data_IF_633112654652
#
_entry.id   IF_633112654652
#
_cell.length_a   1.000
_cell.length_b   1.000
_cell.length_c   1.000
_cell.angle_alpha   90.00
_cell.angle_beta   90.00
_cell.angle_gamma   90.00
#
_symmetry.space_group_name_H-M   'P 1'
#
loop_
_entity.id
_entity.type
_entity.pdbx_description
1 polymer ?
#
# COMPACT_ATOMS: atom_id res chain seq x y z
N UNK A 1 3.86 4.35 10.91
CA UNK A 1 3.34 2.93 10.28
C UNK A 1 3.12 3.10 9.21
N UNK A 2 3.46 1.83 8.79
CA UNK A 2 3.85 1.25 7.15
C UNK A 2 2.65 0.76 6.19
N UNK A 3 2.24 0.88 5.13
CA UNK A 3 1.49 0.49 4.05
C UNK A 3 1.81 0.17 2.99
N UNK A 4 1.33 -1.26 2.29
CA UNK A 4 1.74 -1.69 0.78
C UNK A 4 1.21 -0.91 0.32
N UNK A 5 2.16 -1.01 -0.73
CA UNK A 5 1.30 -0.06 -2.10
C UNK A 5 0.95 -1.00 -3.78
N UNK A 6 -0.01 -0.78 -4.43
CA UNK A 6 0.12 -1.91 -5.71
C UNK A 6 1.40 -1.30 -6.20
N UNK A 7 1.97 -2.13 -7.19
CA UNK A 7 3.07 -1.87 -8.20
C UNK A 7 2.35 -0.35 -9.60
N UNK A 8 1.31 -1.10 -9.63
CA UNK A 8 0.95 -0.23 -10.98
C UNK A 8 0.65 1.55 -10.54
N UNK A 9 1.58 1.63 -9.31
CA UNK A 9 0.80 3.44 -8.47
C UNK A 9 2.45 4.29 -9.14
N UNK A 10 1.52 5.51 -9.25
CA UNK A 10 2.38 6.58 -9.67
C UNK A 10 2.31 7.78 -8.61
N UNK A 11 3.93 8.29 -8.18
CA UNK A 11 4.02 9.00 -7.14
C UNK A 11 4.85 10.31 -7.78
N UNK A 12 4.45 11.91 -7.23
CA UNK A 12 5.67 12.82 -7.73
C UNK A 12 6.48 13.00 -6.56
N UNK A 13 7.72 13.23 -7.80
CA UNK A 13 8.93 13.65 -7.03
C UNK A 13 8.36 15.51 -6.22
N UNK A 14 9.12 16.13 -5.16
CA UNK A 14 9.13 17.24 -4.60
C UNK A 14 9.54 17.92 -5.84
N UNK A 15 8.47 19.26 -5.72
CA UNK A 15 8.62 20.45 -6.54
C UNK A 15 10.02 21.05 -7.07
N UNK A 16 10.59 21.16 -7.97
CA UNK A 16 12.66 21.30 -8.08
C UNK A 16 12.09 23.04 -7.55
N UNK A 17 13.41 23.45 -6.95
CA UNK A 17 13.33 24.72 -6.39
C UNK A 17 12.89 26.01 -7.43
N UNK A 18 12.14 26.72 -6.87
CA UNK A 18 11.92 28.08 -8.14
C UNK A 18 13.06 28.46 -8.51
N UNK A 19 13.02 28.31 -9.87
CA UNK A 19 14.55 29.09 -10.94
C UNK A 19 13.46 30.48 -11.59
N UNK A 20 13.98 31.70 -11.01
CA UNK A 20 12.99 32.88 -11.83
C UNK A 20 12.93 32.63 -13.69
N UNK A 21 11.83 32.98 -13.88
CA UNK A 21 11.68 32.39 -15.22
C UNK A 21 11.16 33.92 -15.42
N UNK A 22 11.46 34.49 -16.75
CA UNK A 22 11.36 35.87 -17.10
C UNK A 22 10.03 36.17 -17.67
N UNK A 23 9.74 34.98 -18.54
CA UNK A 23 8.76 34.68 -19.42
C UNK A 23 7.17 34.39 -18.54
N UNK A 24 7.44 34.54 -17.35
CA UNK A 24 6.47 34.39 -16.50
C UNK A 24 5.52 32.52 -15.97
N UNK A 25 4.95 32.29 -15.36
CA UNK A 25 4.03 31.30 -15.20
C UNK A 25 4.13 30.62 -14.06
N UNK A 26 3.24 30.02 -13.76
CA UNK A 26 2.68 29.12 -12.54
C UNK A 26 3.66 28.37 -12.03
N UNK A 27 4.78 28.66 -10.77
CA UNK A 27 5.40 27.25 -10.14
C UNK A 27 5.20 26.21 -10.23
N UNK A 28 5.54 24.93 -10.81
CA UNK A 28 5.28 23.61 -10.73
C UNK A 28 5.18 23.10 -9.41
N UNK A 29 3.59 22.76 -9.11
CA UNK A 29 3.14 22.03 -7.82
C UNK A 29 4.03 20.70 -7.29
N UNK A 30 3.95 19.91 -8.16
CA UNK A 30 4.81 18.48 -8.06
C UNK A 30 6.12 18.58 -9.20
N UNK A 31 7.00 17.79 -8.96
CA UNK A 31 8.28 17.10 -9.55
C UNK A 31 7.72 16.38 -10.70
N UNK A 32 8.60 15.41 -11.12
CA UNK A 32 8.45 14.63 -12.33
C UNK A 32 7.84 13.25 -11.42
N UNK A 33 7.19 12.58 -12.42
CA UNK A 33 6.53 11.40 -12.50
C UNK A 33 7.63 10.28 -11.70
N UNK A 34 7.24 9.54 -10.68
CA UNK A 34 7.60 8.70 -9.83
C UNK A 34 6.42 7.14 -10.31
N UNK A 35 6.97 6.22 -11.55
CA UNK A 35 5.69 5.19 -11.81
C UNK A 35 6.55 3.92 -10.97
N UNK A 36 6.05 3.38 -10.34
CA UNK A 36 6.41 2.30 -9.55
C UNK A 36 6.42 0.82 -10.45
N UNK A 37 5.75 0.72 -11.44
CA UNK A 37 5.73 0.04 -12.77
C UNK A 37 7.32 0.23 -13.56
N UNK A 38 7.48 1.81 -13.19
CA UNK A 38 8.63 2.15 -14.34
C UNK A 38 9.75 2.10 -13.92
N UNK A 39 10.54 1.23 -14.06
CA UNK A 39 11.98 1.39 -13.80
C UNK A 39 12.85 2.58 -13.92
N UNK A 40 12.53 2.99 -14.81
CA UNK A 40 13.22 4.19 -15.98
C UNK A 40 13.29 5.94 -15.18
N UNK A 41 12.00 5.72 -14.52
CA UNK A 41 11.53 7.04 -13.84
C UNK A 41 12.31 7.02 -12.22
N UNK A 42 12.74 5.85 -11.85
CA UNK A 42 13.58 5.73 -10.52
C UNK A 42 14.89 6.78 -10.02
N UNK A 43 15.19 7.70 -9.83
CA UNK A 43 16.22 8.34 -8.65
C UNK A 43 17.11 7.41 -8.01
N UNK A 44 18.29 7.81 -8.25
CA UNK A 44 19.00 7.01 -7.22
C UNK A 44 18.46 7.40 -5.76
N UNK A 45 18.27 5.96 -5.32
CA UNK A 45 17.48 5.71 -4.22
C UNK A 45 18.25 6.90 -3.06
N UNK A 46 17.76 7.56 -1.89
CA UNK A 46 18.26 8.50 -0.40
C UNK A 46 19.02 7.31 0.45
N UNK A 47 18.29 6.09 0.05
CA UNK A 47 18.71 5.12 1.62
C UNK A 47 18.73 4.02 0.43
N UNK A 48 19.52 3.11 0.86
CA UNK A 48 19.30 1.88 0.25
C UNK A 48 20.20 0.82 1.65
N UNK A 49 19.59 -0.46 2.00
CA UNK A 49 20.18 -1.33 3.00
C UNK A 49 20.19 -2.75 1.99
N UNK A 50 20.98 -3.35 2.92
CA UNK A 50 21.05 -4.95 2.32
C UNK A 50 21.42 -5.48 3.89
N UNK A 51 20.24 -6.61 4.05
CA UNK A 51 20.36 -7.75 5.05
C UNK A 51 20.06 -9.12 4.79
N UNK A 52 21.05 -9.93 5.51
CA UNK A 52 20.81 -11.11 5.58
C UNK A 52 19.73 -11.70 6.56
N UNK A 53 18.75 -11.84 6.34
CA UNK A 53 17.57 -12.81 6.89
C UNK A 53 17.42 -14.31 7.18
N UNK A 54 17.42 -15.16 8.00
CA UNK A 54 17.50 -16.81 8.44
C UNK A 54 16.25 -17.07 7.32
N UNK A 55 15.23 -15.83 7.75
CA UNK A 55 13.76 -17.00 7.25
C UNK A 55 13.18 -16.18 5.96
N UNK A 56 13.97 -15.40 5.46
CA UNK A 56 13.39 -14.58 3.58
C UNK A 56 14.98 -14.19 2.97
N UNK A 57 16.03 -14.91 3.15
CA UNK A 57 16.85 -14.51 2.70
C UNK A 57 17.61 -13.13 2.79
N UNK A 58 18.02 -12.92 1.57
CA UNK A 58 18.94 -11.56 1.49
C UNK A 58 17.18 -10.38 1.23
N UNK A 59 17.29 -9.51 2.32
CA UNK A 59 16.66 -8.41 2.24
C UNK A 59 17.07 -7.55 1.01
N UNK A 60 16.69 -6.39 0.35
CA UNK A 60 17.37 -5.42 -0.07
C UNK A 60 16.18 -4.15 0.00
N UNK A 61 16.38 -3.35 0.51
CA UNK A 61 15.67 -2.52 0.82
C UNK A 61 15.97 -1.21 0.16
N UNK A 62 15.42 -0.61 -0.72
CA UNK A 62 15.72 0.44 -1.18
C UNK A 62 14.21 2.08 -1.42
N UNK A 63 14.85 3.01 -0.63
CA UNK A 63 14.17 3.77 -0.26
C UNK A 63 14.52 5.54 -0.73
N UNK A 64 12.91 6.06 -1.09
CA UNK A 64 12.78 7.13 -2.01
C UNK A 64 12.44 8.30 -0.83
N UNK A 65 13.05 9.46 -0.44
CA UNK A 65 12.01 10.38 0.67
C UNK A 65 11.75 11.37 -0.16
N UNK A 66 10.49 11.98 0.74
CA UNK A 66 9.71 13.13 0.23
C UNK A 66 8.91 12.65 -1.04
N UNK A 67 8.92 11.96 -1.67
CA UNK A 67 7.78 11.64 -2.43
C UNK A 67 6.30 12.17 -1.99
N UNK A 68 5.40 12.38 -2.52
CA UNK A 68 3.87 12.33 -2.62
C UNK A 68 2.71 11.72 -3.83
N UNK A 69 1.84 11.63 -3.05
CA UNK A 69 0.64 10.96 -4.24
C UNK A 69 -0.01 12.39 -4.81
N UNK A 70 -0.30 12.27 -6.22
CA UNK A 70 -1.04 13.48 -6.71
C UNK A 70 -2.32 12.86 -6.21
N UNK A 71 -2.58 13.37 -4.93
CA UNK A 71 -4.29 13.78 -4.28
C UNK A 71 -5.20 14.26 -5.85
N UNK A 72 -6.52 13.64 -6.18
CA UNK A 72 -7.64 14.66 -6.49
C UNK A 72 -8.50 14.48 -5.53
N UNK A 73 -9.84 15.57 -6.24
CA UNK A 73 -10.69 15.97 -5.15
C UNK A 73 -11.92 15.04 -5.57
N UNK A 74 -11.76 13.79 -4.48
CA UNK A 74 -12.54 12.58 -4.78
C UNK A 74 -12.32 11.38 -3.72
N UNK A 75 -13.23 10.74 -3.16
CA UNK A 75 -13.36 9.73 -1.90
C UNK A 75 -13.26 10.35 -0.81
N UNK A 76 -11.90 10.39 -0.35
CA UNK A 76 -11.60 11.13 1.43
C UNK A 76 -11.75 12.48 0.74
N UNK A 77 -11.84 13.13 -0.09
CA UNK A 77 -11.77 14.57 -0.28
C UNK A 77 -12.29 15.48 -1.10
N UNK A 78 -13.64 14.81 -1.07
CA UNK A 78 -14.49 15.16 -2.33
C UNK A 78 -15.20 16.72 -1.52
N UNK A 79 -15.16 16.87 -0.12
CA UNK A 79 -15.64 18.07 0.77
C UNK A 79 -14.72 18.61 1.18
N UNK A 80 -13.51 18.30 0.51
CA UNK A 80 -12.16 19.41 0.80
C UNK A 80 -12.22 20.84 0.34
N UNK A 81 -12.30 21.54 1.51
CA UNK A 81 -12.12 23.39 0.94
C UNK A 81 -10.86 23.44 0.64
N UNK A 82 -10.27 24.38 -0.78
CA UNK A 82 -8.96 25.05 -1.11
C UNK A 82 -8.06 23.98 -1.65
N UNK A 83 -6.85 24.03 -1.56
CA UNK A 83 -6.35 23.60 -2.17
C UNK A 83 -5.65 22.51 -1.56
N UNK A 84 -5.71 21.60 -2.29
CA UNK A 84 -5.49 19.39 -1.63
C UNK A 84 -3.92 19.79 -0.97
N UNK A 85 -3.67 19.09 0.13
CA UNK A 85 -2.17 19.16 0.65
C UNK A 85 -1.21 18.35 -0.58
N UNK A 86 -0.22 18.84 0.21
CA UNK A 86 0.78 17.38 -0.58
C UNK A 86 1.63 16.75 0.60
N UNK A 87 0.82 15.62 0.98
CA UNK A 87 1.20 14.61 1.87
C UNK A 87 2.97 13.63 1.26
N UNK A 88 4.12 14.61 2.12
CA UNK A 88 5.09 14.16 1.57
C UNK A 88 5.25 12.50 2.31
N UNK A 89 6.33 11.61 2.02
CA UNK A 89 6.57 9.84 2.68
C UNK A 89 7.58 9.51 2.32
N UNK A 90 8.28 8.55 2.65
CA UNK A 90 9.40 8.03 2.11
C UNK A 90 8.69 6.49 1.67
N UNK A 91 8.75 6.17 0.31
CA UNK A 91 8.66 5.11 -0.95
C UNK A 91 9.62 4.38 -0.34
N UNK A 92 9.43 2.75 0.36
CA UNK A 92 10.23 1.96 0.20
C UNK A 92 10.00 1.19 -0.90
N UNK A 93 10.95 0.40 -1.57
CA UNK A 93 11.35 -1.10 -2.06
C UNK A 93 11.92 -1.93 -1.24
N UNK A 94 11.37 -2.96 -1.09
CA UNK A 94 11.18 -4.43 -0.40
C UNK A 94 11.35 -5.54 -1.47
N UNK A 95 12.98 -6.28 -2.13
CA UNK A 95 13.17 -7.50 -2.50
C UNK A 95 13.54 -8.30 -1.40
N UNK A 96 13.07 -9.70 -1.39
CA UNK A 96 14.08 -10.43 -0.23
C UNK A 96 13.94 -11.81 -1.15
N UNK A 97 14.78 -12.54 -1.07
CA UNK A 97 15.07 -13.94 -1.81
C UNK A 97 13.81 -15.01 -1.68
N UNK A 98 12.38 -15.10 -0.54
CA UNK A 98 12.05 -15.78 -0.94
C UNK A 98 10.95 -15.56 0.18
N UNK A 99 9.87 -16.09 0.36
CA UNK A 99 9.04 -16.11 1.19
C UNK A 99 9.10 -18.03 2.07
N UNK A 100 8.73 -17.68 3.53
CA UNK A 100 8.64 -18.79 4.01
C UNK A 100 7.42 -19.78 3.53
N UNK A 101 8.24 -20.79 3.17
CA UNK A 101 7.75 -22.09 2.63
C UNK A 101 8.44 -22.27 1.54
N UNK A 102 9.57 -21.69 0.77
CA UNK A 102 9.87 -21.31 -0.70
C UNK A 102 9.21 -21.08 -1.38
N UNK A 103 8.65 -20.28 -0.80
CA UNK A 103 7.92 -19.17 -2.15
C UNK A 103 8.21 -17.68 -3.11
N UNK A 104 7.48 -17.72 -4.05
CA UNK A 104 8.66 -16.51 -5.19
C UNK A 104 8.02 -15.48 -4.20
N UNK A 105 8.70 -14.44 -4.07
CA UNK A 105 8.70 -12.96 -3.67
C UNK A 105 8.88 -11.97 -4.28
N UNK A 106 7.86 -11.71 -4.87
CA UNK A 106 7.81 -10.90 -6.00
C UNK A 106 7.92 -9.35 -4.82
N UNK A 107 8.66 -8.62 -5.61
CA UNK A 107 8.98 -6.79 -4.82
C UNK A 107 7.94 -6.41 -4.65
N UNK A 108 7.53 -5.95 -3.23
CA UNK A 108 7.07 -4.68 -2.74
C UNK A 108 7.30 -3.69 -2.59
N UNK A 109 6.00 -2.87 -2.45
CA UNK A 109 5.99 -0.90 -2.23
C UNK A 109 5.63 -0.93 -0.99
N UNK A 110 6.28 -0.58 -0.36
CA UNK A 110 5.99 -0.09 1.54
C UNK A 110 5.79 1.61 1.10
N UNK A 111 5.03 2.42 1.80
CA UNK A 111 4.72 3.60 2.01
C UNK A 111 4.86 3.72 3.87
N UNK A 112 5.54 4.87 4.05
CA UNK A 112 5.45 5.70 5.29
C UNK A 112 5.22 7.27 4.89
N UNK A 113 4.25 7.77 5.78
CA UNK A 113 4.33 9.44 5.91
C UNK A 113 5.85 10.09 6.60
N UNK A 114 6.17 9.12 6.86
CA UNK A 114 7.27 9.82 7.77
C UNK A 114 7.86 10.64 6.25
N UNK A 115 9.14 11.06 6.38
CA UNK A 115 10.22 11.69 5.74
C UNK A 115 11.52 11.52 6.78
N UNK A 116 12.25 11.61 6.04
CA UNK A 116 14.30 11.86 6.60
C UNK A 116 14.84 10.37 6.99
N UNK A 117 14.07 9.23 6.66
CA UNK A 117 14.10 7.94 7.16
C UNK A 117 15.73 7.46 6.81
N UNK A 118 16.40 7.34 8.02
CA UNK A 118 17.03 6.58 8.40
C UNK A 118 17.17 5.54 7.89
N UNK A 119 18.47 4.58 7.44
CA UNK A 119 18.73 3.37 7.19
C UNK A 119 17.88 2.10 8.46
N UNK A 120 18.17 2.75 9.57
CA UNK A 120 17.49 1.64 10.94
C UNK A 120 15.63 1.92 10.73
N UNK A 121 15.35 3.55 10.11
CA UNK A 121 13.84 3.29 10.02
C UNK A 121 13.24 2.86 8.97
N UNK A 122 14.13 2.32 7.90
CA UNK A 122 14.29 1.80 6.88
C UNK A 122 13.88 0.22 7.08
N UNK A 123 14.91 -0.42 8.03
CA UNK A 123 15.41 -2.08 8.07
C UNK A 123 13.98 -1.84 9.35
N UNK A 124 13.33 -1.10 10.32
CA UNK A 124 12.51 -1.42 11.09
C UNK A 124 11.22 -1.55 10.14
N UNK A 125 11.21 -0.72 9.24
CA UNK A 125 9.83 -0.98 8.76
C UNK A 125 9.31 -1.94 7.97
N UNK A 126 10.31 -2.57 7.13
CA UNK A 126 10.23 -3.23 6.17
C UNK A 126 10.22 -4.75 7.23
N UNK A 127 11.13 -5.10 8.41
CA UNK A 127 11.08 -5.78 9.23
C UNK A 127 9.44 -5.96 9.89
N UNK A 128 9.20 -5.28 10.83
CA UNK A 128 7.83 -4.88 11.04
C UNK A 128 6.36 -5.34 9.58
N UNK A 129 6.67 -4.85 8.05
CA UNK A 129 5.74 -5.44 7.61
C UNK A 129 6.24 -7.04 7.01
N UNK A 130 7.13 -8.01 7.06
CA UNK A 130 7.29 -9.19 7.32
C UNK A 130 6.86 -9.70 8.22
N UNK A 131 6.85 -9.41 9.49
CA UNK A 131 6.48 -10.31 10.62
C UNK A 131 4.97 -9.91 10.52
N UNK A 132 4.16 -9.49 10.08
CA UNK A 132 2.61 -9.76 9.68
C UNK A 132 2.37 -10.90 9.24
N UNK A 133 3.11 -11.50 8.49
CA UNK A 133 3.22 -12.86 7.67
C UNK A 133 3.29 -13.91 9.08
N UNK A 134 4.40 -13.50 9.74
CA UNK A 134 4.32 -14.38 10.54
C UNK A 134 3.27 -14.93 11.58
N UNK A 135 1.90 -13.64 11.86
CA UNK A 135 0.79 -13.95 12.58
C UNK A 135 -0.41 -14.92 12.27
N UNK A 136 -0.31 -14.47 10.70
CA UNK A 136 -1.47 -15.62 10.12
C UNK A 136 -0.92 -16.89 9.73
N UNK A 137 0.53 -17.02 10.01
CA UNK A 137 0.63 -18.91 9.37
C UNK A 137 0.47 -19.58 10.79
N UNK A 138 0.18 -18.77 11.99
CA UNK A 138 0.05 -19.36 13.23
C UNK A 138 -1.09 -19.07 13.77
N UNK A 139 -2.18 -19.44 12.56
CA UNK A 139 -3.46 -20.15 13.29
C UNK A 139 -3.25 -21.73 13.24
N UNK A 140 -3.69 -21.92 14.91
CA UNK A 140 -3.60 -23.32 15.49
C UNK A 140 -5.17 -24.15 14.13
N UNK A 141 -4.79 -25.29 13.56
CA UNK A 141 -5.71 -26.05 12.46
C UNK A 141 -7.07 -26.39 14.42
N UNK A 142 -7.66 -25.68 14.95
CA UNK A 142 -8.11 -25.31 15.50
C UNK A 142 -9.74 -24.74 15.93
N UNK A 143 -9.86 -24.66 14.60
CA UNK A 143 -11.43 -24.07 14.20
C UNK A 143 -12.69 -24.39 13.91
N UNK A 144 -12.78 -25.76 13.77
CA UNK A 144 -14.14 -26.83 14.49
C UNK A 144 -14.64 -26.45 15.53
N UNK A 145 -15.62 -26.23 15.63
CA UNK A 145 -16.16 -26.20 17.16
C UNK A 145 -15.56 -24.70 17.81
N UNK A 146 -15.89 -23.92 17.93
CA UNK A 146 -16.38 -22.81 19.05
C UNK A 146 -17.06 -21.94 18.51
N UNK A 147 -17.96 -21.46 18.52
CA UNK A 147 -18.26 -19.67 18.33
C UNK A 147 -18.76 -19.15 19.59
N UNK A 148 -18.67 -17.54 19.45
CA UNK A 148 -18.57 -16.95 20.42
C UNK A 148 -18.69 -15.53 19.79
N UNK A 149 -19.09 -14.43 20.20
CA UNK A 149 -19.20 -13.26 19.98
C UNK A 149 -18.38 -12.58 20.99
N UNK A 150 -18.22 -10.61 20.04
CA UNK A 150 -18.22 -9.26 20.56
C UNK A 150 -17.12 -8.59 20.97
N UNK A 151 -16.66 -7.97 20.20
CA UNK A 151 -15.63 -6.93 20.46
C UNK A 151 -16.32 -5.38 20.33
N UNK A 152 -16.63 -4.30 20.93
CA UNK A 152 -16.89 -3.68 20.38
C UNK A 152 -15.63 -2.07 20.60
N UNK A 153 -15.42 -1.33 19.42
CA UNK A 153 -14.12 -0.19 20.05
C UNK A 153 -14.93 0.61 18.93
N UNK A 154 -15.19 1.88 19.29
CA UNK A 154 -15.44 3.01 18.95
C UNK A 154 -14.18 3.64 19.04
N UNK A 155 -13.75 4.46 18.18
CA UNK A 155 -12.71 5.72 17.83
C UNK A 155 -12.55 6.83 18.82
N UNK A 156 -11.72 7.52 19.26
CA UNK A 156 -11.26 9.07 19.46
C UNK A 156 -10.49 9.63 18.32
N UNK A 157 -11.00 11.07 18.24
CA UNK A 157 -10.44 11.83 17.16
C UNK A 157 -9.50 11.94 17.18
N UNK A 158 -8.30 11.36 16.48
CA UNK A 158 -7.25 11.95 15.54
C UNK A 158 -7.08 11.20 13.90
N UNK A 159 -8.10 10.17 13.69
CA UNK A 159 -7.19 9.11 12.71
C UNK A 159 -8.06 8.64 11.66
N UNK A 160 -8.38 10.28 11.22
CA UNK A 160 -9.51 10.43 9.96
C UNK A 160 -8.32 9.79 8.68
N UNK A 161 -7.23 11.03 8.97
CA UNK A 161 -6.75 11.17 7.08
C UNK A 161 -6.44 9.05 6.94
N UNK A 162 -5.44 8.54 7.98
CA UNK A 162 -5.01 7.36 7.20
C UNK A 162 -5.86 6.23 6.89
N UNK A 163 -6.94 6.57 7.77
CA UNK A 163 -7.82 5.72 7.18
C UNK A 163 -8.92 5.84 6.23
N UNK A 164 -9.04 7.14 5.94
CA UNK A 164 -9.79 7.71 4.73
C UNK A 164 -8.83 7.15 3.37
N UNK A 165 -7.53 7.47 3.30
CA UNK A 165 -7.07 6.52 2.53
C UNK A 165 -6.47 5.05 1.80
N UNK A 166 -7.35 4.40 3.46
CA UNK A 166 -6.87 2.81 3.72
C UNK A 166 -8.79 2.56 2.85
N UNK A 167 -9.51 3.25 3.64
CA UNK A 167 -11.02 2.78 2.69
C UNK A 167 -10.78 3.74 1.22
N UNK A 168 -10.21 4.27 0.74
CA UNK A 168 -10.60 4.32 -1.03
C UNK A 168 -9.68 3.91 -1.44
N UNK A 169 -9.19 2.24 -1.20
CA UNK A 169 -8.83 1.28 -2.02
C UNK A 169 -9.26 0.35 -2.95
N UNK A 170 -11.27 0.55 -2.47
CA UNK A 170 -12.32 0.04 -2.59
C UNK A 170 -12.04 -0.49 -4.77
N UNK A 171 -12.41 -1.63 -5.01
CA UNK A 171 -12.43 -1.85 -6.37
C UNK A 171 -13.80 -1.39 -6.93
N UNK A 172 -13.59 -1.00 -8.29
CA UNK A 172 -14.17 -1.41 -9.48
C UNK A 172 -14.11 -2.40 -10.12
N UNK A 173 -14.18 -3.58 -10.44
CA UNK A 173 -14.36 -4.66 -11.07
C UNK A 173 -15.48 -4.29 -12.19
N UNK A 174 -15.09 -4.20 -13.74
CA UNK A 174 -16.12 -4.36 -14.72
C UNK A 174 -16.56 -6.29 -15.09
N UNK A 175 -17.74 -6.64 -14.42
CA UNK A 175 -18.27 -7.92 -14.81
C UNK A 175 -18.07 -7.92 -15.97
N UNK A 176 -17.15 -9.49 -16.91
CA UNK A 176 -17.36 -9.75 -17.86
C UNK A 176 -18.38 -9.96 -18.33
N UNK A 177 -19.20 -9.80 -19.33
CA UNK A 177 -20.59 -9.49 -19.74
C UNK A 177 -19.97 -10.95 -20.40
N UNK A 178 -21.07 -12.24 -19.96
CA UNK A 178 -20.93 -13.35 -21.34
C UNK A 178 -19.84 -14.60 -20.58
N UNK A 179 -20.74 -15.01 -19.62
CA UNK A 179 -20.83 -16.94 -19.57
C UNK A 179 -21.95 -17.16 -18.53
N UNK A 180 -23.41 -17.41 -19.37
CA UNK A 180 -24.53 -17.66 -18.67
C UNK A 180 -24.13 -18.99 -17.53
N UNK A 181 -24.07 -19.02 -16.71
CA UNK A 181 -23.97 -20.00 -15.49
C UNK A 181 -25.87 -20.57 -15.43
N UNK A 182 -26.29 -21.57 -15.68
CA UNK A 182 -27.20 -22.39 -16.23
C UNK A 182 -27.54 -22.63 -14.34
N UNK A 183 -28.51 -22.36 -13.44
CA UNK A 183 -29.49 -22.58 -12.30
C UNK A 183 -29.69 -24.03 -11.97
N UNK A 184 -28.98 -24.67 -11.63
CA UNK A 184 -29.22 -26.39 -10.94
C UNK A 184 -30.31 -26.09 -9.97
N UNK A 185 -31.78 -26.25 -10.45
CA UNK A 185 -32.89 -26.53 -9.39
C UNK A 185 -32.47 -27.26 -8.74
N UNK A 186 -32.39 -27.68 -7.07
CA UNK A 186 -32.85 -28.45 -6.55
C UNK A 186 -34.47 -28.89 -6.42
N UNK A 187 -34.50 -30.11 -6.14
CA UNK A 187 -35.28 -31.16 -6.23
C UNK A 187 -35.74 -30.93 -4.74
N UNK A 188 -36.88 -30.55 -4.47
CA UNK A 188 -37.59 -30.99 -3.15
C UNK A 188 -38.67 -32.22 -3.35
N UNK A 189 -38.14 -33.84 -2.38
CA UNK A 189 -39.32 -34.67 -2.47
C UNK A 189 -39.91 -34.13 -1.07
N UNK A 190 -41.04 -33.29 -1.35
CA UNK A 190 -42.09 -33.90 0.19
C UNK A 190 -42.89 -35.81 0.07
N UNK A 191 -42.73 -35.81 1.14
CA UNK A 191 -43.31 -37.49 1.39
C UNK A 191 -44.25 -37.37 2.67
N UNK A 192 -45.45 -37.49 2.22
CA UNK A 192 -46.58 -37.61 3.16
C UNK A 192 -46.81 -38.68 4.48
N UNK A 193 -47.17 -37.95 5.37
CA UNK A 193 -48.02 -38.52 6.10
C UNK A 193 -49.72 -37.74 6.46
#
# INVERSE_FOLDING_TARGET
MVGRLRSDRALRLPAPPRVYQPKGGRPPKHGTEFGLAKPGTWPEPSVMTVNDTPRYGKAEARAWDRLHPELQQRSAWIDHEGELPIIEGTLIRLKVDHLPGDRDAPPVWLWSSATGATPADVDFAWSCYLRRFDLEMSKPQCCHSCGSSSSPWAPVSFWIIAIRWWYSQGWRAPCPRGSSCRRRSRSTSARSA
#
